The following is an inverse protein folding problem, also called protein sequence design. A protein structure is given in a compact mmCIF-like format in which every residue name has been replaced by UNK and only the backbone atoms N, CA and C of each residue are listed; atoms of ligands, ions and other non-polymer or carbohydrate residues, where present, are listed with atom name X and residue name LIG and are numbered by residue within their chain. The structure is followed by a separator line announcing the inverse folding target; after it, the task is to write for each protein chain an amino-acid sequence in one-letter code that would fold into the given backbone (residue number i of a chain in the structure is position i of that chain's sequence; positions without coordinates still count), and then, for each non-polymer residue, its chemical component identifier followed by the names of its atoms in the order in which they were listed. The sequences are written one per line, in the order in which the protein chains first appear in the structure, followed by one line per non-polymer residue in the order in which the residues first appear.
data_IF_552778294803
#
_entry.id   IF_552778294803
#
_cell.length_a   1.000
_cell.length_b   1.000
_cell.length_c   1.000
_cell.angle_alpha   90.00
_cell.angle_beta   90.00
_cell.angle_gamma   90.00
#
_symmetry.space_group_name_H-M   'P 1'
#
loop_
_entity.id
_entity.type
_entity.pdbx_description
1 polymer ?
#
# COMPACT_ATOMS: atom_id res chain seq x y z
N UNK A 1 -12.55 -7.94 -2.17
CA UNK A 1 -11.23 -8.22 -2.02
C UNK A 1 -11.04 -9.19 -0.50
N UNK A 2 -12.08 -9.09 0.65
CA UNK A 2 -12.34 -9.72 1.66
C UNK A 2 -11.53 -10.47 2.01
N UNK A 3 -12.05 -11.86 1.40
CA UNK A 3 -11.62 -13.43 1.90
C UNK A 3 -10.48 -13.54 1.06
N UNK A 4 -9.73 -13.15 0.18
CA UNK A 4 -8.47 -13.89 -0.97
C UNK A 4 -7.12 -13.30 -0.85
N UNK A 5 -7.24 -12.60 0.27
CA UNK A 5 -5.44 -12.34 0.80
C UNK A 5 -4.18 -13.30 1.06
N UNK A 6 -3.64 -14.26 0.22
CA UNK A 6 -2.52 -14.95 0.36
C UNK A 6 -1.83 -14.14 1.25
N UNK A 7 -0.93 -13.21 1.24
CA UNK A 7 0.50 -12.56 1.75
C UNK A 7 0.11 -11.30 1.45
N UNK A 8 0.98 -10.67 2.65
CA UNK A 8 1.09 -9.19 2.62
C UNK A 8 2.79 -8.50 2.46
N UNK A 9 2.99 -8.09 1.47
CA UNK A 9 4.29 -7.89 1.48
C UNK A 9 4.75 -6.03 1.66
N UNK A 10 5.61 -5.88 2.98
CA UNK A 10 5.66 -4.09 2.99
C UNK A 10 6.64 -3.78 2.58
N UNK A 11 6.65 -2.82 1.53
CA UNK A 11 7.94 -1.86 0.68
C UNK A 11 8.44 -0.96 1.81
N UNK A 12 7.48 -0.41 2.34
CA UNK A 12 7.19 1.17 3.86
C UNK A 12 6.47 0.76 4.57
N UNK A 13 6.91 1.09 5.84
CA UNK A 13 5.75 1.46 7.00
C UNK A 13 6.80 2.43 8.22
N UNK A 14 5.81 3.30 8.53
CA UNK A 14 6.32 3.99 10.28
C UNK A 14 4.99 3.86 10.66
N UNK A 15 5.36 4.75 11.52
CA UNK A 15 4.11 5.06 12.98
C UNK A 15 3.90 6.79 12.06
N UNK A 16 4.25 7.24 11.51
CA UNK A 16 4.13 8.47 11.42
C UNK A 16 3.32 8.75 9.96
N UNK A 17 2.76 9.84 9.33
CA UNK A 17 2.00 9.50 8.07
C UNK A 17 2.44 10.98 7.51
N UNK A 18 3.16 11.76 8.23
CA UNK A 18 3.93 12.74 7.83
C UNK A 18 5.02 13.29 7.14
N UNK A 19 5.04 12.39 5.68
CA UNK A 19 5.93 11.65 4.99
C UNK A 19 5.83 12.74 3.50
N UNK A 20 6.15 14.15 3.77
CA UNK A 20 5.57 15.48 2.78
C UNK A 20 7.83 15.39 2.32
N UNK A 21 8.03 14.82 2.81
CA UNK A 21 9.37 15.31 2.25
C UNK A 21 9.82 13.55 1.47
N UNK A 22 9.56 13.02 1.55
CA UNK A 22 9.52 11.50 1.20
C UNK A 22 9.50 10.40 2.03
N UNK A 23 9.67 9.22 1.36
CA UNK A 23 9.44 7.82 2.70
C UNK A 23 11.09 6.88 1.97
N UNK A 24 11.42 6.69 3.50
CA UNK A 24 12.86 6.10 3.44
C UNK A 24 12.82 4.74 3.33
N UNK A 25 13.21 4.30 2.39
CA UNK A 25 13.03 2.44 2.67
C UNK A 25 14.28 2.04 3.59
N UNK A 26 14.49 0.39 3.57
CA UNK A 26 15.25 -0.39 4.55
C UNK A 26 16.21 -0.58 3.83
N UNK A 27 16.76 -0.22 2.33
CA UNK A 27 17.85 -0.50 1.77
C UNK A 27 18.43 1.27 1.42
N UNK A 28 17.65 2.21 1.94
CA UNK A 28 18.33 3.68 1.96
C UNK A 28 17.92 4.31 0.83
N UNK A 29 17.35 3.59 -0.11
CA UNK A 29 16.66 4.40 -1.17
C UNK A 29 15.73 5.49 -0.82
N UNK A 30 15.29 6.44 -1.62
CA UNK A 30 14.36 7.17 -0.75
C UNK A 30 13.13 7.51 -1.83
N UNK A 31 11.44 7.46 -1.71
CA UNK A 31 10.77 7.51 -2.75
C UNK A 31 10.36 8.97 -2.14
N UNK A 32 10.04 9.79 -3.54
CA UNK A 32 9.37 11.28 -3.36
C UNK A 32 8.17 11.05 -3.37
N UNK A 33 7.06 11.66 -2.54
CA UNK A 33 5.81 12.16 -2.25
C UNK A 33 5.71 12.75 -3.13
N UNK A 34 4.06 12.50 -3.97
CA UNK A 34 3.44 13.03 -4.63
C UNK A 34 2.08 12.82 -4.37
N UNK A 35 1.10 13.34 -4.86
CA UNK A 35 -0.55 13.54 -4.69
C UNK A 35 -0.94 12.79 -5.21
N UNK A 36 -0.49 12.12 -6.39
CA UNK A 36 -0.82 10.81 -7.21
C UNK A 36 -0.65 9.66 -6.89
N UNK A 37 0.70 9.39 -5.96
CA UNK A 37 1.03 8.50 -5.69
C UNK A 37 1.94 7.70 -7.29
N UNK A 38 2.46 8.72 -7.77
CA UNK A 38 2.96 8.25 -9.11
C UNK A 38 4.30 7.74 -8.72
N UNK A 39 5.24 8.41 -7.79
CA UNK A 39 6.56 8.12 -7.62
C UNK A 39 6.48 6.79 -6.92
N UNK A 40 5.52 6.59 -5.73
CA UNK A 40 5.51 5.01 -4.73
C UNK A 40 4.57 3.74 -5.96
N UNK A 41 4.21 4.35 -6.56
CA UNK A 41 3.43 3.09 -7.73
C UNK A 41 4.57 3.00 -8.71
N UNK A 42 5.45 3.27 -9.21
CA UNK A 42 6.95 3.31 -10.02
C UNK A 42 7.54 2.43 -9.47
N UNK A 43 7.94 3.18 -7.65
CA UNK A 43 8.55 2.00 -6.93
C UNK A 43 8.65 0.76 -6.90
N UNK A 44 7.00 0.68 -6.53
CA UNK A 44 6.18 -0.74 -6.43
C UNK A 44 6.77 -1.63 -7.93
N UNK A 45 6.55 -0.89 -8.63
CA UNK A 45 6.96 -2.05 -10.15
C UNK A 45 8.37 -1.88 -9.89
N UNK A 46 8.83 -0.81 -9.75
CA UNK A 46 10.37 -1.64 -9.82
C UNK A 46 10.73 -2.88 -8.84
N UNK A 47 10.62 -2.67 -7.91
CA UNK A 47 10.29 -3.99 -6.42
C UNK A 47 9.15 -4.98 -6.89
N UNK A 48 9.04 -5.38 -8.12
CA UNK A 48 8.06 -6.31 -8.35
C UNK A 48 8.65 -7.65 -8.60
N UNK A 49 9.43 -7.78 -8.89
CA UNK A 49 10.85 -9.13 -9.15
C UNK A 49 11.02 -9.24 -8.03
N UNK A 50 11.26 -8.53 -7.07
CA UNK A 50 12.08 -8.70 -5.50
C UNK A 50 11.45 -8.84 -4.43
N UNK A 51 9.81 -9.07 -4.83
CA UNK A 51 9.06 -9.20 -3.46
C UNK A 51 9.05 -10.26 -2.41
N UNK A 52 9.56 -11.29 -2.99
CA UNK A 52 10.44 -12.33 -1.98
C UNK A 52 11.18 -11.79 -1.05
N UNK A 53 11.81 -10.59 -1.34
CA UNK A 53 13.09 -10.42 -0.60
C UNK A 53 12.30 -9.12 0.68
N UNK A 54 11.08 -9.03 0.65
CA UNK A 54 10.56 -8.33 1.87
C UNK A 54 9.67 -8.87 2.89
N UNK A 55 9.78 -7.92 3.93
CA UNK A 55 9.24 -8.41 4.96
C UNK A 55 7.57 -8.68 4.73
N UNK A 56 7.39 -9.63 5.49
CA UNK A 56 5.76 -10.68 5.23
C UNK A 56 4.90 -10.44 6.44
N UNK A 57 4.05 -10.04 6.11
CA UNK A 57 3.21 -10.17 7.11
C UNK A 57 1.81 -10.84 7.14
N UNK A 58 1.45 -11.50 8.32
CA UNK A 58 0.08 -12.39 7.86
C UNK A 58 -0.94 -11.97 7.11
N UNK A 59 -1.46 -13.23 6.28
CA UNK A 59 -3.17 -13.11 5.52
C UNK A 59 -3.81 -12.29 6.32
N UNK A 60 -4.10 -12.32 7.76
CA UNK A 60 -5.15 -11.74 8.28
C UNK A 60 -5.19 -10.15 8.41
N UNK A 61 -3.36 -9.79 8.08
CA UNK A 61 -3.21 -7.82 8.71
C UNK A 61 -4.02 -7.22 8.52
N UNK A 62 -4.50 -7.33 6.54
CA UNK A 62 -5.37 -6.72 5.83
C UNK A 62 -6.64 -5.97 6.19
N UNK A 63 -7.37 -7.48 7.38
CA UNK A 63 -8.66 -7.47 7.63
C UNK A 63 -9.49 -6.32 7.99
N UNK A 64 -8.89 -5.79 9.08
CA UNK A 64 -9.61 -4.80 9.67
C UNK A 64 -9.50 -3.63 8.86
N UNK A 65 -9.08 -3.59 7.65
CA UNK A 65 -9.51 -2.40 6.52
C UNK A 65 -10.27 -3.01 5.31
N UNK A 66 -10.65 -3.85 5.33
CA UNK A 66 -11.39 -4.63 4.71
C UNK A 66 -12.68 -4.72 4.70
N UNK A 67 -13.17 -5.70 6.56
CA UNK A 67 -14.38 -6.39 6.73
C UNK A 67 -15.16 -4.76 7.19
N UNK A 68 -16.12 -4.91 6.83
CA UNK A 68 -17.44 -3.75 6.72
C UNK A 68 -17.23 -2.32 5.77
N UNK A 69 -16.37 -2.69 5.21
CA UNK A 69 -15.53 -1.30 4.74
C UNK A 69 -16.82 -1.19 3.10
N UNK A 70 -16.66 0.51 2.93
CA UNK A 70 -17.45 0.17 1.62
C UNK A 70 -16.07 0.59 0.72
N UNK A 71 -16.20 0.14 -0.52
CA UNK A 71 -15.17 0.84 -1.69
C UNK A 71 -15.46 1.58 -2.88
N UNK A 72 -14.89 2.75 -2.82
CA UNK A 72 -15.43 3.78 -3.64
C UNK A 72 -14.11 4.17 -4.54
N UNK A 73 -14.81 4.40 -5.65
CA UNK A 73 -13.47 5.35 -6.84
C UNK A 73 -13.04 6.16 -6.34
N UNK A 74 -11.17 6.08 -5.82
CA UNK A 74 -10.33 7.18 -5.44
C UNK A 74 -10.12 8.24 -6.27
N UNK A 75 -10.73 9.49 -5.88
CA UNK A 75 -10.66 11.12 -6.59
C UNK A 75 -9.54 12.33 -5.61
N UNK A 76 -8.49 12.18 -6.07
CA UNK A 76 -7.55 12.82 -5.37
C UNK A 76 -7.75 14.26 -5.18
N UNK A 77 -8.25 14.75 -4.12
CA UNK A 77 -8.75 16.18 -3.93
C UNK A 77 -7.85 16.85 -2.68
N UNK A 78 -7.38 16.03 -2.18
CA UNK A 78 -6.26 16.50 -0.80
C UNK A 78 -5.34 15.23 -0.59
N UNK A 79 -4.54 14.30 -0.84
CA UNK A 79 -3.93 13.37 -1.05
C UNK A 79 -2.84 13.58 0.37
N UNK A 80 -2.97 12.83 1.63
CA UNK A 80 -1.31 12.89 2.65
C UNK A 80 -1.38 11.83 2.30
N UNK A 81 0.38 11.92 2.79
CA UNK A 81 1.04 10.64 3.01
C UNK A 81 0.68 9.30 3.24
N UNK A 82 1.05 8.44 2.70
CA UNK A 82 1.08 6.99 3.20
C UNK A 82 1.78 6.73 4.72
N UNK A 83 0.85 6.03 5.27
CA UNK A 83 1.72 5.22 6.77
C UNK A 83 2.56 4.08 6.16
N UNK A 84 1.96 3.20 5.26
CA UNK A 84 2.33 1.84 4.55
C UNK A 84 2.25 1.80 3.21
N UNK A 85 3.08 0.97 2.37
CA UNK A 85 2.82 0.64 1.29
C UNK A 85 3.56 -0.57 0.81
N UNK A 86 2.68 -1.00 -0.06
CA UNK A 86 3.31 -2.76 -0.46
C UNK A 86 2.41 -3.66 -1.33
N UNK A 87 2.75 -4.46 -1.38
CA UNK A 87 2.20 -5.60 -2.23
C UNK A 87 0.83 -6.50 -1.59
N UNK A 88 -0.47 -6.97 -1.83
CA UNK A 88 -0.88 -7.72 -1.35
C UNK A 88 -1.32 -8.62 -2.42
N UNK A 89 -0.72 -9.67 -2.20
CA UNK A 89 -0.67 -11.33 -2.91
C UNK A 89 -2.22 -11.74 -2.85
N UNK A 90 -2.95 -12.08 -4.08
CA UNK A 90 -4.34 -13.08 -3.75
C UNK A 90 -4.32 -14.49 -3.29
N UNK A 91 -5.02 -14.99 -3.05
CA UNK A 91 -4.85 -16.35 -3.70
C UNK A 91 -5.24 -17.14 -5.25
N UNK A 92 -5.51 -15.86 -6.33
CA UNK A 92 -5.22 -16.44 -7.50
C UNK A 92 -3.59 -15.82 -7.83
N UNK A 93 -2.98 -15.26 -6.98
CA UNK A 93 -1.61 -14.99 -7.38
C UNK A 93 -1.50 -13.88 -8.20
N UNK A 94 -2.66 -12.97 -7.55
CA UNK A 94 -2.54 -11.41 -8.81
C UNK A 94 -2.17 -10.77 -7.32
N UNK A 95 -0.60 -9.99 -7.88
CA UNK A 95 -0.51 -8.73 -7.03
C UNK A 95 -0.77 -7.56 -7.42
N UNK A 96 -1.39 -6.90 -6.20
CA UNK A 96 -2.16 -5.37 -6.00
C UNK A 96 -1.44 -4.84 -5.17
N UNK A 97 -1.26 -3.93 -5.48
CA UNK A 97 -0.58 -2.21 -4.82
C UNK A 97 -1.29 -2.01 -3.72
N UNK A 98 -1.07 -1.88 -2.59
CA UNK A 98 -1.52 -1.19 -1.20
C UNK A 98 -1.16 -0.16 -0.83
N UNK A 99 -1.99 0.96 -0.33
CA UNK A 99 -1.19 1.75 0.34
C UNK A 99 -2.27 2.48 1.90
N UNK A 100 -1.75 2.58 2.95
CA UNK A 100 -2.22 2.80 4.37
C UNK A 100 -2.24 4.39 4.56
N UNK A 101 -3.47 5.32 4.65
CA UNK A 101 -3.06 6.10 5.30
C UNK A 101 -3.77 6.60 6.81
N UNK A 102 -3.18 6.71 7.26
CA UNK A 102 -3.29 6.97 9.08
C UNK A 102 -3.70 5.22 9.55
N UNK A 103 -4.79 5.00 10.25
CA UNK A 103 -4.65 3.60 11.06
C UNK A 103 -6.10 3.33 10.68
N UNK A 104 -6.81 3.88 9.23
CA UNK A 104 -8.04 2.93 8.88
C UNK A 104 -8.48 3.12 7.50
N UNK A 105 -7.59 3.51 6.79
CA UNK A 105 -7.79 4.03 5.30
C UNK A 105 -6.87 2.68 4.40
N UNK A 106 -7.75 2.22 3.70
CA UNK A 106 -7.02 1.17 2.46
C UNK A 106 -7.07 1.69 1.51
N UNK A 107 -5.73 2.17 0.12
CA UNK A 107 -5.83 2.07 -0.68
C UNK A 107 -5.23 1.09 -1.87
N UNK A 108 -5.93 0.78 -2.68
CA UNK A 108 -5.93 -0.48 -3.65
C UNK A 108 -5.17 1.00 -4.77
N UNK A 109 -3.79 0.90 -4.62
CA UNK A 109 -2.91 1.50 -6.03
C UNK A 109 -2.89 1.55 -7.40
N UNK A 110 -3.12 0.20 -7.26
CA UNK A 110 -3.06 -0.60 -8.75
C UNK A 110 -4.68 -0.02 -9.37
N UNK A 111 -6.03 -0.16 -8.83
CA UNK A 111 -6.94 0.20 -9.43
C UNK A 111 -7.70 1.55 -9.04
N UNK A 112 -6.95 2.61 -8.01
CA UNK A 112 -7.50 3.45 -7.10
C UNK A 112 -8.72 3.59 -6.84
N UNK A 113 -9.01 2.77 -5.98
CA UNK A 113 -9.77 2.22 -4.84
C UNK A 113 -9.36 2.88 -3.64
N UNK A 114 -10.44 3.18 -2.89
CA UNK A 114 -10.52 3.58 -1.60
C UNK A 114 -11.19 2.48 -0.53
N UNK A 115 -10.87 1.80 0.38
CA UNK A 115 -11.58 1.29 1.79
C UNK A 115 -11.52 2.11 2.96
N UNK A 116 -12.56 2.50 3.42
CA UNK A 116 -12.94 2.99 4.89
C UNK A 116 -14.44 2.70 5.35
#
# INVERSE_FOLDING_TARGET
MNNNIKKVYVLFKDTSWNHYEGYKLHDGATVKWDKKYDHVKKTLNDYKDKIQELPQESSNYMQHFLLNKKAVKYTPIKTVPLKEFGFLETNSNDLTFYGIIGDSVLIDLSRGRIYY
#
